data_IF_605283887559
#
_entry.id   IF_605283887559
#
_cell.length_a   1.000
_cell.length_b   1.000
_cell.length_c   1.000
_cell.angle_alpha   90.00
_cell.angle_beta   90.00
_cell.angle_gamma   90.00
#
_symmetry.space_group_name_H-M   'P 1'
#
loop_
_entity.id
_entity.type
_entity.pdbx_description
1 polymer ?
#
# COMPACT_ATOMS: atom_id res chain seq x y z
N UNK A 1 18.57 35.48 -7.85
CA UNK A 1 17.54 34.96 -8.13
C UNK A 1 18.09 33.15 -8.29
N UNK A 2 18.02 32.67 -7.35
CA UNK A 2 17.89 31.41 -7.39
C UNK A 2 16.89 30.20 -8.26
N UNK A 3 17.46 29.93 -9.28
CA UNK A 3 16.54 29.54 -10.68
C UNK A 3 16.50 28.12 -10.42
N UNK A 4 16.00 27.84 -9.75
CA UNK A 4 15.41 25.99 -9.98
C UNK A 4 15.09 25.29 -11.37
N UNK A 5 16.75 24.98 -11.62
CA UNK A 5 16.20 24.27 -12.73
C UNK A 5 17.28 23.08 -12.46
N UNK A 6 16.33 22.07 -13.00
CA UNK A 6 16.88 20.70 -13.26
C UNK A 6 16.04 19.49 -12.00
N UNK A 7 15.09 19.46 -12.66
CA UNK A 7 14.05 18.18 -11.93
C UNK A 7 13.60 17.97 -13.10
N UNK A 8 14.10 17.30 -14.20
CA UNK A 8 13.22 16.49 -15.66
C UNK A 8 12.15 15.91 -14.30
N UNK A 9 11.35 15.97 -15.11
CA UNK A 9 9.92 15.63 -14.54
C UNK A 9 9.68 14.07 -14.40
N UNK A 10 10.01 12.99 -13.35
CA UNK A 10 10.02 11.41 -13.22
C UNK A 10 9.25 11.24 -14.52
N UNK A 11 9.75 10.52 -15.29
CA UNK A 11 9.29 9.80 -16.44
C UNK A 11 7.64 8.83 -15.62
N UNK A 12 6.59 9.73 -16.25
CA UNK A 12 5.26 9.29 -15.67
C UNK A 12 5.40 7.97 -15.59
N UNK A 13 6.12 7.52 -16.63
CA UNK A 13 6.13 5.44 -16.29
C UNK A 13 6.39 5.32 -15.23
N UNK A 14 7.99 6.19 -14.58
CA UNK A 14 8.33 5.18 -13.28
C UNK A 14 7.75 5.85 -11.88
N UNK A 15 6.94 6.83 -12.56
CA UNK A 15 5.86 7.24 -11.06
C UNK A 15 4.83 5.77 -11.24
N UNK A 16 4.16 5.92 -12.11
CA UNK A 16 2.89 4.65 -12.15
C UNK A 16 3.98 3.75 -11.73
N UNK A 17 4.72 3.39 -12.36
CA UNK A 17 5.28 1.39 -11.34
C UNK A 17 6.08 1.71 -10.25
N UNK A 18 6.34 2.84 -9.55
CA UNK A 18 6.51 3.29 -8.18
C UNK A 18 5.21 3.02 -7.64
N UNK A 19 4.12 3.36 -7.65
CA UNK A 19 2.94 3.80 -6.88
C UNK A 19 2.53 2.53 -7.07
N UNK A 20 2.79 1.85 -8.27
CA UNK A 20 1.87 -0.15 -8.55
C UNK A 20 2.26 -0.65 -7.45
N UNK A 21 3.73 -0.25 -7.03
CA UNK A 21 4.36 -1.02 -6.22
C UNK A 21 4.15 -1.17 -4.67
N UNK A 22 3.51 0.55 -4.36
CA UNK A 22 3.67 0.86 -3.05
C UNK A 22 2.81 0.45 -2.42
N UNK A 23 1.42 0.40 -2.88
CA UNK A 23 -0.03 -0.17 -2.41
C UNK A 23 0.54 -2.05 -1.92
N UNK A 24 0.88 -2.85 -2.97
CA UNK A 24 1.38 -4.38 -2.46
C UNK A 24 2.19 -4.12 -1.35
N UNK A 25 3.12 -3.02 -1.17
CA UNK A 25 4.38 -3.53 -0.50
C UNK A 25 3.94 -2.73 1.03
N UNK A 26 3.15 -1.76 1.31
CA UNK A 26 2.26 -1.51 2.44
C UNK A 26 1.04 -2.36 3.00
N UNK A 27 0.41 -3.01 2.25
CA UNK A 27 0.35 -3.91 2.51
C UNK A 27 0.33 -4.86 3.27
N UNK A 28 1.32 -5.75 2.64
CA UNK A 28 2.31 -6.86 2.98
C UNK A 28 2.48 -6.45 4.55
N UNK A 29 3.50 -5.36 3.97
CA UNK A 29 4.42 -5.45 5.37
C UNK A 29 3.95 -5.12 6.60
N UNK A 30 2.85 -4.27 6.51
CA UNK A 30 1.59 -4.21 7.45
C UNK A 30 1.16 -5.28 8.18
N UNK A 31 0.80 -6.25 7.40
CA UNK A 31 0.25 -7.54 7.64
C UNK A 31 1.39 -8.51 8.30
N UNK A 32 2.38 -8.56 7.55
CA UNK A 32 3.59 -9.29 8.25
C UNK A 32 4.38 -8.83 9.50
N UNK A 33 4.24 -7.39 10.01
CA UNK A 33 4.53 -6.91 11.03
C UNK A 33 3.35 -7.83 11.96
N UNK A 34 1.78 -7.04 11.75
CA UNK A 34 0.75 -7.50 12.54
C UNK A 34 0.76 -9.23 13.11
N UNK A 35 1.14 -9.87 11.81
CA UNK A 35 1.39 -11.48 12.69
C UNK A 35 2.72 -11.57 13.11
N UNK A 36 3.67 -10.70 13.06
CA UNK A 36 4.93 -10.94 13.88
C UNK A 36 4.77 -10.37 15.51
N UNK A 37 3.68 -9.31 15.43
CA UNK A 37 3.50 -8.72 16.51
C UNK A 37 3.07 -9.75 17.69
N UNK A 38 1.69 -10.36 17.07
CA UNK A 38 0.40 -11.54 17.28
C UNK A 38 1.67 -12.73 18.16
N UNK A 39 2.50 -13.16 17.47
CA UNK A 39 3.32 -14.39 17.39
C UNK A 39 4.54 -14.02 18.34
N UNK A 40 4.43 -13.04 18.34
CA UNK A 40 5.49 -12.43 19.73
C UNK A 40 4.67 -12.40 21.19
N UNK A 41 3.53 -12.22 20.79
CA UNK A 41 2.76 -11.81 22.25
C UNK A 41 3.03 -9.83 22.51
N UNK A 42 3.05 -9.18 21.82
CA UNK A 42 3.58 -8.30 21.81
C UNK A 42 1.69 -7.47 21.68
N UNK A 43 1.99 -6.71 22.77
CA UNK A 43 0.19 -6.00 22.93
C UNK A 43 0.40 -4.92 21.41
N UNK A 44 -0.78 -5.55 20.99
CA UNK A 44 -0.80 -4.48 19.51
C UNK A 44 -2.04 -3.49 20.16
N UNK A 45 -1.98 -1.98 19.56
CA UNK A 45 -2.65 -1.03 20.02
C UNK A 45 -4.53 -1.69 18.54
N UNK A 46 -5.25 -1.54 19.30
CA UNK A 46 -6.41 -1.51 18.46
C UNK A 46 -6.38 -0.47 17.06
N UNK A 47 -5.82 0.74 17.06
CA UNK A 47 -5.39 1.11 16.22
C UNK A 47 -4.88 1.06 15.18
N UNK A 48 -3.53 0.36 15.37
CA UNK A 48 -2.42 -0.63 14.43
C UNK A 48 -3.29 -1.44 13.97
N UNK A 49 -4.43 -1.71 14.60
CA UNK A 49 -4.95 -3.50 13.64
C UNK A 49 -5.46 -3.07 12.84
N UNK A 50 -6.87 -2.08 13.49
CA UNK A 50 -7.89 -1.38 12.24
C UNK A 50 -7.07 -1.00 10.88
N UNK A 51 -5.91 0.17 11.39
CA UNK A 51 -4.86 0.46 10.42
C UNK A 51 -4.51 -0.49 9.52
N UNK A 52 -4.11 -1.24 9.63
CA UNK A 52 -3.32 -2.85 9.05
C UNK A 52 -4.68 -3.49 8.02
N UNK A 53 -6.03 -3.96 8.54
CA UNK A 53 -6.61 -4.26 8.14
C UNK A 53 -7.33 -3.33 7.05
N UNK A 54 -7.66 -1.88 7.18
CA UNK A 54 -7.66 -0.81 6.26
C UNK A 54 -7.13 -0.61 5.46
N UNK A 55 -5.62 -0.99 5.32
CA UNK A 55 -4.93 -1.45 4.10
C UNK A 55 -4.69 -2.63 3.28
N UNK A 56 -4.94 -3.86 3.89
CA UNK A 56 -5.60 -5.20 3.33
C UNK A 56 -6.82 -4.60 2.51
N UNK A 57 -7.93 -4.45 2.94
CA UNK A 57 -9.44 -3.96 2.24
C UNK A 57 -9.04 -3.18 1.37
N UNK A 58 -8.22 -2.06 1.49
CA UNK A 58 -7.90 -1.45 0.38
C UNK A 58 -7.22 -1.94 -0.92
N UNK A 59 -6.15 -2.45 -0.67
CA UNK A 59 -5.03 -3.12 -1.96
C UNK A 59 -6.70 -4.39 -2.50
N UNK A 60 -6.72 -5.36 -1.54
CA UNK A 60 -7.31 -6.41 -1.83
C UNK A 60 -8.90 -6.10 -2.28
N UNK A 61 -9.64 -5.16 -1.31
CA UNK A 61 -11.15 -4.79 -1.57
C UNK A 61 -11.42 -4.22 -3.23
N UNK A 62 -10.46 -3.37 -3.63
CA UNK A 62 -10.07 -2.36 -5.01
C UNK A 62 -10.15 -4.27 -5.80
N UNK A 63 -9.17 -4.84 -5.97
CA UNK A 63 -8.91 -5.75 -6.37
C UNK A 63 -10.31 -7.11 -6.79
N UNK A 64 -10.76 -7.24 -5.41
CA UNK A 64 -12.39 -7.89 -5.34
C UNK A 64 -13.16 -7.26 -5.44
N UNK A 65 -13.32 -6.46 -5.81
CA UNK A 65 -14.66 -5.15 -6.21
C UNK A 65 -14.26 -5.27 -7.83
N UNK A 66 -13.46 -5.28 -8.23
CA UNK A 66 -12.90 -5.06 -9.63
C UNK A 66 -13.42 -6.54 -10.55
N UNK A 67 -13.03 -7.25 -10.00
CA UNK A 67 -12.99 -8.75 -10.26
C UNK A 67 -14.82 -9.40 -10.09
N UNK A 68 -15.38 -8.49 -9.08
CA UNK A 68 -16.61 -9.21 -8.64
C UNK A 68 -17.77 -8.55 -9.98
N UNK A 69 -17.38 -6.97 -10.24
CA UNK A 69 -17.55 -6.58 -11.40
C UNK A 69 -17.69 -6.43 -12.30
N UNK A 70 -17.43 -7.65 -12.93
CA UNK A 70 -16.14 -8.01 -14.39
C UNK A 70 -15.58 -7.23 -14.78
N UNK A 71 -15.08 -6.03 -14.46
CA UNK A 71 -13.97 -5.03 -14.90
C UNK A 71 -12.76 -5.72 -14.41
N UNK A 72 -12.93 -6.66 -15.25
CA UNK A 72 -11.36 -7.89 -14.57
C UNK A 72 -10.80 -8.16 -16.15
N UNK A 73 -10.73 -7.50 -17.38
CA UNK A 73 -9.78 -7.41 -18.30
C UNK A 73 -10.45 -6.04 -19.22
#
# INVERSE_FOLDING_TARGET
MITNKDKEPLSQGVVNIVRSFTRPILAIFGLVSWVMMHINGIEIPEIFTLLVWGMVLWYFGERGILKMIGKGQ
#
